data_IF_692399566071
#
_entry.id   IF_692399566071
#
_cell.length_a   1.000
_cell.length_b   1.000
_cell.length_c   1.000
_cell.angle_alpha   90.00
_cell.angle_beta   90.00
_cell.angle_gamma   90.00
#
_symmetry.space_group_name_H-M   'P 1'
#
loop_
_entity.id
_entity.type
_entity.pdbx_description
1 polymer ?
#
# COMPACT_ATOMS: atom_id res chain seq x y z
N UNK A 1 -7.21 -35.94 8.07
CA UNK A 1 -8.84 -35.72 6.94
C UNK A 1 -8.96 -37.01 6.23
N UNK A 2 -10.28 -37.68 6.16
CA UNK A 2 -10.60 -38.21 5.26
C UNK A 2 -10.89 -38.27 3.25
N UNK A 3 -10.00 -38.59 2.93
CA UNK A 3 -10.80 -38.12 1.79
C UNK A 3 -11.37 -39.23 1.30
N UNK A 4 -13.62 -39.22 1.03
CA UNK A 4 -14.08 -40.03 -0.36
C UNK A 4 -14.35 -39.76 -1.31
N UNK A 5 -14.11 -40.29 -2.39
CA UNK A 5 -14.12 -39.85 -3.51
C UNK A 5 -15.51 -40.89 -3.86
N UNK A 6 -16.54 -40.04 -4.18
CA UNK A 6 -17.51 -40.93 -4.96
C UNK A 6 -17.85 -40.68 -6.14
N UNK A 7 -17.69 -41.94 -6.78
CA UNK A 7 -17.41 -42.32 -7.98
C UNK A 7 -17.76 -41.54 -9.25
N UNK A 8 -19.09 -40.98 -8.91
CA UNK A 8 -20.29 -40.70 -9.77
C UNK A 8 -20.74 -39.16 -9.65
N UNK A 9 -19.46 -38.28 -8.82
CA UNK A 9 -19.99 -36.59 -8.65
C UNK A 9 -18.81 -36.13 -8.51
N UNK A 10 -18.70 -35.28 -9.75
CA UNK A 10 -17.01 -34.07 -9.48
C UNK A 10 -17.10 -33.61 -8.13
N UNK A 11 -17.59 -33.85 -7.09
CA UNK A 11 -17.64 -33.62 -6.13
C UNK A 11 -16.72 -34.41 -4.93
N UNK A 12 -15.80 -33.53 -4.39
CA UNK A 12 -15.32 -34.23 -3.52
C UNK A 12 -15.23 -33.57 -1.76
N UNK A 13 -15.95 -34.80 -1.28
CA UNK A 13 -16.73 -34.35 0.41
C UNK A 13 -15.43 -34.51 0.88
N UNK A 14 -14.84 -33.16 1.65
CA UNK A 14 -13.57 -33.76 2.45
C UNK A 14 -14.38 -33.34 3.96
N UNK A 15 -14.06 -34.37 5.08
CA UNK A 15 -14.54 -34.33 6.50
C UNK A 15 -13.63 -33.96 7.39
N UNK A 16 -13.62 -32.88 7.38
CA UNK A 16 -12.76 -32.45 8.81
C UNK A 16 -12.90 -32.33 10.42
N UNK A 17 -12.61 -33.91 10.74
CA UNK A 17 -13.28 -34.26 11.89
C UNK A 17 -11.65 -33.41 12.60
N UNK A 18 -12.16 -32.61 13.55
CA UNK A 18 -10.89 -32.19 14.70
C UNK A 18 -10.75 -30.21 14.76
N UNK A 19 -10.37 -29.66 15.92
CA UNK A 19 -10.35 -28.58 15.65
C UNK A 19 -9.07 -28.57 15.93
N UNK A 20 -8.21 -28.20 14.24
CA UNK A 20 -7.07 -27.09 14.02
C UNK A 20 -7.20 -26.04 13.17
N UNK A 21 -6.22 -25.01 13.35
CA UNK A 21 -6.38 -23.83 13.52
C UNK A 21 -5.64 -23.75 11.98
N UNK A 22 -6.94 -22.44 11.20
CA UNK A 22 -7.16 -22.13 9.66
C UNK A 22 -6.03 -21.74 8.81
N UNK A 23 -4.73 -21.55 9.45
CA UNK A 23 -3.90 -20.85 8.53
C UNK A 23 -2.47 -21.09 8.26
N UNK A 24 -2.85 -22.71 7.87
CA UNK A 24 -1.53 -23.50 7.33
C UNK A 24 -2.06 -23.80 5.80
N UNK A 25 -2.67 -24.07 4.78
CA UNK A 25 -3.03 -24.85 4.33
C UNK A 25 -2.62 -24.76 2.63
N UNK A 26 -3.04 -23.21 2.43
CA UNK A 26 -3.25 -22.24 1.29
C UNK A 26 -2.10 -22.36 0.34
N UNK A 27 -0.61 -22.26 0.89
CA UNK A 27 0.45 -22.28 -0.03
C UNK A 27 0.99 -23.01 -0.88
N UNK A 28 0.56 -24.41 -0.72
CA UNK A 28 1.11 -24.91 -1.82
C UNK A 28 0.64 -25.25 -3.06
N UNK A 29 -1.19 -24.58 -3.05
CA UNK A 29 -1.76 -25.25 -4.19
C UNK A 29 -1.32 -24.25 -5.36
N UNK A 30 -0.70 -23.08 -5.28
CA UNK A 30 -0.33 -21.87 -5.81
C UNK A 30 0.69 -21.56 -6.47
N UNK A 31 1.68 -22.51 -6.28
CA UNK A 31 2.84 -22.86 -6.75
C UNK A 31 3.21 -23.93 -8.02
N UNK A 32 1.77 -24.59 -8.12
CA UNK A 32 2.11 -25.65 -9.29
C UNK A 32 1.45 -25.36 -10.49
N UNK A 33 1.57 -24.01 -10.86
CA UNK A 33 1.38 -23.36 -11.80
C UNK A 33 1.86 -22.54 -13.30
N UNK A 34 3.24 -23.25 -12.71
CA UNK A 34 4.77 -22.74 -13.99
C UNK A 34 4.56 -24.07 -14.40
N UNK A 35 5.14 -24.26 -15.60
CA UNK A 35 4.98 -25.38 -16.79
C UNK A 35 3.47 -25.88 -17.27
N UNK A 36 2.85 -24.97 -18.09
CA UNK A 36 2.50 -25.64 -19.76
C UNK A 36 3.31 -25.45 -20.49
N UNK A 37 4.20 -27.00 -20.42
CA UNK A 37 5.40 -27.35 -21.87
C UNK A 37 5.20 -28.83 -21.41
N UNK A 38 5.46 -29.45 -22.11
CA UNK A 38 5.75 -30.79 -22.61
C UNK A 38 5.82 -31.94 -21.82
N UNK A 39 5.01 -32.57 -22.08
CA UNK A 39 4.43 -34.01 -21.31
C UNK A 39 5.34 -35.48 -22.09
N UNK A 40 6.27 -34.88 -23.13
CA UNK A 40 7.44 -35.68 -23.64
C UNK A 40 8.65 -36.05 -22.79
N UNK A 41 8.90 -35.32 -21.52
CA UNK A 41 10.20 -35.68 -20.95
C UNK A 41 9.99 -36.12 -19.72
N UNK A 42 8.63 -37.00 -19.20
CA UNK A 42 8.32 -36.97 -17.79
C UNK A 42 8.88 -38.69 -17.82
N UNK A 43 9.49 -39.28 -19.33
CA UNK A 43 10.07 -40.89 -19.05
C UNK A 43 11.45 -41.22 -18.24
N UNK A 44 11.86 -40.16 -18.18
CA UNK A 44 13.34 -40.08 -18.15
C UNK A 44 13.86 -40.22 -16.47
N UNK A 45 13.26 -39.87 -15.17
CA UNK A 45 13.97 -39.90 -14.19
C UNK A 45 13.15 -40.28 -13.20
N UNK A 46 12.84 -41.76 -13.64
CA UNK A 46 12.80 -42.38 -12.35
C UNK A 46 13.96 -43.46 -12.38
N UNK A 47 14.94 -43.24 -11.52
CA UNK A 47 15.75 -43.85 -10.87
C UNK A 47 16.70 -42.90 -10.01
N UNK A 48 16.54 -42.86 -8.77
CA UNK A 48 17.18 -43.41 -7.71
C UNK A 48 16.81 -42.76 -6.28
N UNK A 49 16.76 -43.54 -5.49
CA UNK A 49 16.20 -42.95 -3.79
C UNK A 49 17.45 -42.86 -2.99
N UNK A 50 17.15 -42.25 -2.32
CA UNK A 50 17.16 -41.53 -0.60
C UNK A 50 18.72 -42.07 -0.01
N UNK A 51 18.77 -41.63 1.29
CA UNK A 51 17.94 -41.03 2.24
C UNK A 51 18.36 -40.29 3.48
N UNK A 52 17.94 -39.15 4.17
CA UNK A 52 17.51 -38.32 5.28
C UNK A 52 18.78 -38.12 5.98
N UNK A 53 18.37 -37.24 7.25
CA UNK A 53 19.00 -37.28 8.52
C UNK A 53 18.08 -36.04 9.44
N UNK A 54 17.77 -36.43 10.09
CA UNK A 54 17.53 -35.18 11.38
C UNK A 54 18.46 -34.53 12.29
N UNK A 55 17.38 -33.66 13.46
CA UNK A 55 17.53 -33.67 14.55
C UNK A 55 18.38 -31.91 15.20
N UNK A 56 17.46 -31.20 15.68
CA UNK A 56 17.64 -30.39 16.54
C UNK A 56 18.34 -30.58 18.02
N UNK A 57 17.98 -30.25 19.24
CA UNK A 57 18.52 -28.20 19.59
C UNK A 57 19.50 -28.76 21.06
N UNK A 58 19.69 -27.52 21.43
CA UNK A 58 20.07 -27.04 22.79
C UNK A 58 21.31 -25.13 22.78
N UNK A 59 20.55 -24.44 24.14
CA UNK A 59 21.38 -23.41 24.30
C UNK A 59 21.97 -23.40 26.08
N UNK A 60 21.74 -22.85 27.22
CA UNK A 60 23.24 -21.63 26.62
C UNK A 60 24.50 -21.64 28.07
N UNK A 61 24.98 -20.66 28.42
CA UNK A 61 25.95 -19.61 28.71
C UNK A 61 27.64 -20.12 29.26
N UNK A 62 28.44 -18.89 29.23
CA UNK A 62 28.26 -18.01 30.37
C UNK A 62 28.83 -16.54 30.10
N UNK A 63 28.30 -15.59 30.80
CA UNK A 63 28.76 -14.58 31.71
C UNK A 63 29.96 -13.46 31.29
N UNK A 64 29.70 -11.78 31.42
CA UNK A 64 30.73 -11.29 31.90
C UNK A 64 31.50 -10.54 31.38
N UNK A 65 32.06 -9.35 31.20
CA UNK A 65 32.24 -8.11 31.87
C UNK A 65 32.05 -6.35 30.96
N UNK A 66 32.04 -5.47 31.90
CA UNK A 66 31.96 -3.83 31.86
C UNK A 66 33.27 -3.53 32.20
N UNK A 67 33.80 -2.68 31.61
CA UNK A 67 33.45 -1.19 32.25
C UNK A 67 33.55 -0.15 30.88
N UNK A 68 32.59 0.67 31.23
CA UNK A 68 32.22 2.26 31.70
C UNK A 68 33.72 3.23 31.46
N UNK A 69 33.22 4.28 30.43
CA UNK A 69 33.77 6.07 30.92
C UNK A 69 33.36 7.04 30.20
N UNK A 70 32.37 7.83 31.12
CA UNK A 70 31.96 8.94 30.02
C UNK A 70 32.91 9.93 30.51
N UNK A 71 33.26 11.11 30.22
CA UNK A 71 33.27 12.26 31.18
C UNK A 71 33.08 13.69 30.41
N UNK A 72 32.07 14.02 31.76
CA UNK A 72 31.44 15.65 32.06
C UNK A 72 31.81 15.76 33.23
N UNK A 73 31.22 17.10 33.97
CA UNK A 73 31.73 18.36 33.48
C UNK A 73 33.26 19.24 34.21
N UNK A 74 33.13 20.23 33.84
CA UNK A 74 33.70 21.21 34.79
C UNK A 74 33.56 22.50 34.19
N UNK A 75 33.13 23.43 35.46
CA UNK A 75 32.45 24.88 35.82
C UNK A 75 33.29 25.57 36.68
N UNK A 76 33.63 26.83 35.90
CA UNK A 76 33.97 28.23 37.16
C UNK A 76 35.52 28.07 37.14
N UNK A 77 35.74 29.25 37.20
CA UNK A 77 35.77 30.68 37.70
C UNK A 77 37.03 31.72 37.41
N UNK A 78 36.66 33.37 37.18
CA UNK A 78 36.80 34.15 36.10
C UNK A 78 37.58 34.94 35.96
N UNK A 79 37.22 36.02 35.50
CA UNK A 79 37.94 37.47 34.89
C UNK A 79 39.34 37.97 35.05
N UNK A 80 39.89 38.52 33.99
CA UNK A 80 39.71 40.23 34.35
C UNK A 80 39.09 40.85 33.14
N UNK A 81 38.89 42.01 33.48
CA UNK A 81 38.47 43.09 32.57
C UNK A 81 39.16 43.61 31.61
N UNK A 82 38.96 43.93 30.13
CA UNK A 82 39.74 44.45 29.21
C UNK A 82 38.93 45.14 28.30
N UNK A 83 38.89 46.59 28.56
CA UNK A 83 39.10 47.34 27.55
C UNK A 83 38.44 47.31 25.89
N UNK A 84 37.37 47.82 25.34
CA UNK A 84 37.14 48.02 24.37
C UNK A 84 38.10 48.79 23.37
N UNK A 85 38.07 48.22 22.05
CA UNK A 85 38.33 49.00 20.48
C UNK A 85 37.13 48.47 19.59
N UNK A 86 36.73 49.69 18.97
CA UNK A 86 35.92 49.93 18.17
C UNK A 86 35.71 48.90 16.96
N UNK A 87 34.88 48.85 17.00
CA UNK A 87 34.94 47.28 16.16
C UNK A 87 33.68 47.41 14.59
N UNK A 88 33.77 47.45 13.55
CA UNK A 88 33.29 48.10 12.21
C UNK A 88 31.52 47.11 12.60
N UNK A 89 30.84 47.38 11.89
CA UNK A 89 29.30 46.95 12.10
C UNK A 89 29.38 45.44 11.30
N UNK A 90 28.89 44.50 12.37
CA UNK A 90 28.81 43.01 11.82
C UNK A 90 27.53 43.12 10.92
N UNK A 91 27.33 42.43 10.03
CA UNK A 91 25.91 42.41 9.36
C UNK A 91 25.12 41.29 10.19
N UNK A 92 23.72 41.86 10.63
CA UNK A 92 22.92 40.67 11.59
C UNK A 92 23.43 39.12 10.90
N UNK A 93 23.11 38.14 11.82
CA UNK A 93 23.23 36.63 10.90
C UNK A 93 21.84 36.46 10.29
N UNK A 94 22.55 35.31 9.15
CA UNK A 94 21.78 35.04 8.66
C UNK A 94 20.45 34.32 9.06
N UNK A 95 19.23 34.49 9.22
CA UNK A 95 18.38 34.19 9.71
C UNK A 95 17.99 32.26 9.01
N UNK A 96 19.17 31.50 9.41
CA UNK A 96 18.16 30.40 8.53
C UNK A 96 16.94 29.89 9.24
N UNK A 97 15.97 30.13 8.35
CA UNK A 97 14.48 29.89 8.31
C UNK A 97 14.74 28.71 8.20
N UNK A 98 14.24 27.78 9.03
CA UNK A 98 14.23 26.44 9.12
C UNK A 98 13.32 26.27 8.51
N UNK A 99 13.02 25.71 7.14
CA UNK A 99 11.81 25.14 6.29
C UNK A 99 11.08 24.10 7.46
N UNK A 100 9.94 24.60 7.64
CA UNK A 100 9.23 23.22 7.83
C UNK A 100 8.72 22.08 7.21
N UNK A 101 9.71 20.97 7.42
CA UNK A 101 9.45 19.69 6.31
C UNK A 101 7.99 19.49 6.80
N UNK A 102 7.00 20.17 6.08
CA UNK A 102 5.73 19.55 5.28
C UNK A 102 5.45 17.99 5.26
N UNK A 103 5.08 17.59 6.60
CA UNK A 103 4.94 16.06 6.28
C UNK A 103 3.88 15.50 5.20
N UNK A 104 4.35 15.54 4.03
CA UNK A 104 3.51 15.14 2.82
C UNK A 104 3.51 13.64 2.91
N UNK A 105 1.76 13.29 3.06
CA UNK A 105 1.94 12.10 3.27
C UNK A 105 2.34 11.09 1.89
N UNK A 106 3.17 9.73 2.03
CA UNK A 106 3.73 9.47 0.83
C UNK A 106 2.60 8.86 0.17
N UNK A 107 3.29 8.97 -1.53
CA UNK A 107 2.49 8.72 -2.49
C UNK A 107 3.25 8.11 -3.44
N UNK A 108 2.77 7.68 -4.95
CA UNK A 108 3.26 7.43 -5.74
C UNK A 108 3.44 8.17 -7.15
N UNK A 109 3.22 9.75 -6.83
CA UNK A 109 2.69 10.36 -8.22
C UNK A 109 4.57 11.02 -8.52
N UNK A 110 4.16 11.17 -10.08
CA UNK A 110 6.07 11.45 -9.86
C UNK A 110 5.91 12.97 -9.84
N UNK A 111 6.68 13.29 -10.23
CA UNK A 111 7.30 15.12 -9.70
C UNK A 111 6.52 15.86 -10.60
N UNK A 112 6.00 15.90 -11.58
CA UNK A 112 5.19 16.55 -12.72
C UNK A 112 3.78 16.41 -12.05
N UNK A 113 3.07 15.08 -11.55
CA UNK A 113 1.43 15.28 -10.77
C UNK A 113 2.17 15.67 -9.60
N UNK A 114 0.06 16.23 -9.26
CA UNK A 114 0.14 16.66 -7.95
C UNK A 114 -0.68 14.90 -7.39
N UNK A 115 -0.76 14.41 -5.91
CA UNK A 115 -1.74 13.74 -5.35
C UNK A 115 -2.53 14.50 -5.09
N UNK A 116 -4.04 13.51 -5.35
CA UNK A 116 -5.49 14.20 -5.05
C UNK A 116 -5.59 13.23 -4.29
N UNK A 117 -4.80 12.48 -4.06
CA UNK A 117 -5.33 10.96 -2.72
C UNK A 117 -4.22 10.03 -2.62
N UNK A 118 -3.97 9.44 -1.45
CA UNK A 118 -3.01 8.83 -0.95
C UNK A 118 -2.58 8.37 0.62
N UNK A 119 -2.61 6.82 0.25
CA UNK A 119 -2.88 6.07 1.79
C UNK A 119 -1.69 4.71 1.69
N UNK A 120 -1.40 4.94 2.77
CA UNK A 120 -1.09 3.36 3.35
C UNK A 120 -1.96 2.37 3.66
N UNK A 121 -2.32 1.25 2.96
CA UNK A 121 -3.13 0.31 3.50
C UNK A 121 -2.20 -0.96 4.45
N UNK A 122 -1.25 -0.44 4.98
CA UNK A 122 -0.23 -1.62 5.50
C UNK A 122 0.84 -2.24 5.05
N UNK A 123 0.11 -2.43 3.66
CA UNK A 123 1.27 -4.08 2.49
C UNK A 123 1.20 -3.09 1.24
N UNK A 124 0.17 -2.24 1.39
CA UNK A 124 0.84 -1.35 -0.26
C UNK A 124 0.42 0.16 -0.32
N UNK A 125 0.71 1.03 -1.00
CA UNK A 125 0.67 2.33 -1.67
C UNK A 125 -0.10 2.40 -2.52
N UNK A 126 -1.56 3.08 -2.36
CA UNK A 126 -2.35 3.46 -3.53
C UNK A 126 -2.62 4.99 -3.40
N UNK A 127 -2.62 5.49 -4.71
CA UNK A 127 -2.30 6.48 -5.10
C UNK A 127 -2.89 6.86 -5.95
N UNK A 128 -4.11 8.21 -6.16
CA UNK A 128 -4.46 8.74 -7.32
C UNK A 128 -4.02 10.36 -7.48
N UNK A 129 -3.36 10.90 -8.64
CA UNK A 129 -2.26 11.67 -9.18
C UNK A 129 -2.92 12.41 -10.20
N UNK A 130 -3.18 13.50 -10.09
CA UNK A 130 -3.73 14.56 -11.29
C UNK A 130 -2.42 15.16 -12.05
N UNK A 131 -2.35 15.37 -13.43
CA UNK A 131 -1.62 15.71 -14.55
C UNK A 131 -2.32 16.34 -15.39
N UNK A 132 -1.33 16.94 -16.41
CA UNK A 132 -1.42 17.62 -17.44
C UNK A 132 -0.57 16.90 -18.59
N UNK A 133 -1.57 16.29 -19.68
CA UNK A 133 -0.89 16.28 -21.33
C UNK A 133 -1.56 17.43 -21.91
N UNK A 134 -1.19 17.70 -22.86
CA UNK A 134 -1.82 18.43 -24.44
C UNK A 134 -2.90 18.96 -23.87
N UNK A 135 -2.50 19.76 -23.00
CA UNK A 135 -4.46 20.79 -22.48
C UNK A 135 -4.92 20.27 -22.16
N UNK A 136 -5.11 18.39 -21.73
CA UNK A 136 -5.89 17.74 -20.96
C UNK A 136 -5.57 17.66 -19.53
N UNK A 137 -6.49 17.75 -19.11
CA UNK A 137 -6.47 16.82 -17.62
C UNK A 137 -6.38 15.66 -17.22
N UNK A 138 -5.12 14.75 -16.81
CA UNK A 138 -5.26 13.34 -16.54
C UNK A 138 -5.17 12.84 -15.00
N UNK A 139 -6.11 12.17 -14.68
CA UNK A 139 -5.37 11.20 -13.94
C UNK A 139 -5.11 9.87 -14.04
N UNK A 140 -4.07 9.52 -13.19
CA UNK A 140 -3.60 8.18 -13.04
C UNK A 140 -3.49 7.72 -11.54
N UNK A 141 -4.43 6.46 -11.38
CA UNK A 141 -3.91 5.67 -10.30
C UNK A 141 -2.55 4.57 -10.31
N UNK A 142 -2.16 4.66 -9.39
CA UNK A 142 -1.03 3.61 -8.85
C UNK A 142 -0.97 3.32 -7.46
N UNK A 143 -0.69 1.81 -7.36
CA UNK A 143 -0.49 0.99 -6.61
C UNK A 143 0.63 0.14 -6.63
N UNK A 144 1.26 -0.04 -5.72
CA UNK A 144 2.53 -0.67 -5.42
C UNK A 144 2.95 -1.47 -3.58
N UNK A 145 3.75 -2.23 -3.66
CA UNK A 145 3.89 -2.68 -2.09
C UNK A 145 4.58 -1.29 -1.18
N UNK A 146 4.68 -1.36 -0.16
CA UNK A 146 5.59 -0.33 0.42
C UNK A 146 6.80 0.22 0.19
N UNK A 147 7.40 -0.80 -0.18
CA UNK A 147 8.85 -0.88 -0.75
C UNK A 147 8.93 -1.46 -1.47
N UNK A 148 8.55 -1.32 -2.58
CA UNK A 148 8.72 -1.85 -4.38
C UNK A 148 8.39 -0.53 -5.11
N UNK A 149 8.37 -1.49 -6.34
CA UNK A 149 7.84 -0.57 -7.80
C UNK A 149 6.30 -0.58 -8.04
N UNK A 150 5.84 0.25 -8.70
CA UNK A 150 4.59 -0.12 -8.81
C UNK A 150 4.03 -1.21 -9.70
N UNK A 151 3.43 -2.04 -8.94
CA UNK A 151 2.82 -3.08 -9.40
C UNK A 151 1.06 -2.71 -10.66
N UNK A 152 0.79 -1.52 -10.77
CA UNK A 152 -0.29 -1.26 -11.72
C UNK A 152 -0.38 0.36 -11.62
N UNK A 153 -0.42 0.71 -12.83
CA UNK A 153 -0.46 2.00 -13.03
C UNK A 153 -1.98 1.98 -14.49
N UNK A 154 -2.67 2.82 -14.01
CA UNK A 154 -3.98 2.90 -14.98
C UNK A 154 -4.66 4.46 -14.93
N UNK A 155 -4.40 5.30 -16.17
CA UNK A 155 -4.43 4.54 -17.54
C UNK A 155 -3.01 4.17 -18.00
N UNK A 156 -2.66 3.12 -18.35
CA UNK A 156 -1.13 3.29 -19.23
C UNK A 156 -1.57 3.83 -20.29
N UNK A 157 -0.79 5.27 -20.40
CA UNK A 157 -0.60 5.96 -22.15
C UNK A 157 -1.17 6.89 -21.70
N UNK A 158 -1.57 7.54 -21.00
CA UNK A 158 -2.28 8.96 -20.63
C UNK A 158 -2.97 9.41 -21.51
N UNK A 159 -4.51 8.22 -21.12
CA UNK A 159 -6.02 8.45 -21.53
C UNK A 159 -5.82 9.62 -20.46
N UNK A 160 -7.31 10.82 -21.12
CA UNK A 160 -7.76 11.71 -20.33
C UNK A 160 -8.38 11.29 -19.37
N UNK A 161 -8.81 11.62 -18.24
CA UNK A 161 -9.40 11.58 -17.23
C UNK A 161 -11.40 10.99 -16.93
N UNK A 162 -12.11 12.11 -18.02
CA UNK A 162 -13.16 11.66 -18.85
C UNK A 162 -13.34 10.16 -19.22
N UNK A 163 -12.45 10.09 -20.12
CA UNK A 163 -12.66 8.52 -21.05
C UNK A 163 -12.15 7.19 -19.85
N UNK A 164 -11.32 7.27 -18.87
CA UNK A 164 -10.62 6.48 -18.47
C UNK A 164 -11.36 5.94 -17.21
N UNK A 165 -12.24 7.13 -16.07
CA UNK A 165 -12.67 7.20 -14.77
C UNK A 165 -13.71 7.56 -14.94
N UNK A 166 -14.77 7.09 -14.06
CA UNK A 166 -16.04 7.06 -13.34
C UNK A 166 -15.82 7.72 -12.00
N UNK A 167 -16.99 8.65 -11.99
CA UNK A 167 -16.99 9.50 -10.24
C UNK A 167 -18.45 8.78 -9.58
N UNK A 168 -18.75 9.12 -8.80
CA UNK A 168 -19.72 8.75 -7.70
C UNK A 168 -19.56 9.45 -6.22
N UNK A 169 -20.88 9.70 -5.70
CA UNK A 169 -20.98 9.90 -4.57
C UNK A 169 -21.76 8.91 -3.69
N UNK A 170 -22.19 8.59 -2.82
CA UNK A 170 -23.31 7.15 -2.16
C UNK A 170 -22.81 7.25 -0.95
N UNK A 171 -23.89 7.46 0.08
CA UNK A 171 -24.16 7.19 1.34
C UNK A 171 -24.33 5.98 1.98
N UNK A 172 -23.44 5.50 2.54
CA UNK A 172 -22.96 3.74 3.18
C UNK A 172 -23.61 3.77 4.42
N UNK A 173 -23.90 2.50 4.98
CA UNK A 173 -24.98 2.49 5.76
C UNK A 173 -24.49 2.92 7.45
N UNK A 174 -23.59 3.48 7.45
CA UNK A 174 -23.18 4.50 8.60
C UNK A 174 -23.96 5.91 8.46
N UNK A 175 -24.52 6.17 7.43
CA UNK A 175 -24.98 7.12 7.09
C UNK A 175 -23.74 8.00 6.65
N UNK A 176 -22.49 7.90 6.16
CA UNK A 176 -22.10 8.71 6.15
C UNK A 176 -21.73 8.73 4.57
N UNK A 177 -21.95 10.03 3.98
CA UNK A 177 -21.14 9.89 2.51
C UNK A 177 -19.75 10.16 2.23
N UNK A 178 -19.27 9.43 1.02
CA UNK A 178 -18.31 9.10 0.37
C UNK A 178 -18.25 9.01 -0.74
N UNK A 179 -17.38 9.68 -1.17
CA UNK A 179 -17.40 10.12 -2.69
C UNK A 179 -16.00 9.12 -3.42
N UNK A 180 -16.17 9.11 -4.52
CA UNK A 180 -15.30 7.80 -4.83
C UNK A 180 -15.03 7.88 -6.70
N UNK A 181 -13.95 7.54 -7.29
CA UNK A 181 -13.27 7.57 -8.22
C UNK A 181 -13.47 5.86 -8.31
N UNK A 182 -14.04 5.58 -9.83
CA UNK A 182 -13.69 3.96 -10.30
C UNK A 182 -13.40 4.28 -11.88
N UNK A 183 -12.43 2.71 -11.54
CA UNK A 183 -12.60 2.33 -13.13
C UNK A 183 -12.40 0.94 -13.48
N UNK A 184 -12.86 0.59 -14.86
CA UNK A 184 -12.69 -0.71 -15.36
C UNK A 184 -11.39 -1.45 -15.77
N UNK A 185 -11.13 -2.34 -15.70
CA UNK A 185 -9.67 -2.92 -15.98
C UNK A 185 -9.60 -4.65 -16.49
N UNK A 186 -10.12 -4.84 -17.45
CA UNK A 186 -10.97 -6.46 -17.77
C UNK A 186 -11.67 -6.60 -17.12
N UNK A 187 -12.06 -7.25 -16.21
CA UNK A 187 -13.56 -8.05 -15.39
C UNK A 187 -13.30 -7.40 -14.30
N UNK A 188 -12.34 -6.50 -13.45
CA UNK A 188 -11.82 -5.95 -12.11
C UNK A 188 -12.56 -4.53 -12.81
N UNK A 189 -13.14 -3.81 -10.96
CA UNK A 189 -13.61 -2.59 -11.03
C UNK A 189 -12.77 -2.23 -9.70
N UNK A 190 -11.81 -0.99 -9.74
CA UNK A 190 -11.24 -0.71 -9.06
C UNK A 190 -11.65 1.15 -8.44
N UNK A 191 -12.29 1.10 -6.85
CA UNK A 191 -12.96 2.12 -6.67
C UNK A 191 -12.01 2.20 -5.37
N UNK A 192 -11.78 3.56 -5.38
CA UNK A 192 -11.03 4.78 -4.66
C UNK A 192 -12.21 5.22 -4.11
N UNK A 193 -12.38 5.39 -3.04
CA UNK A 193 -13.10 6.15 -2.19
C UNK A 193 -12.54 6.76 -1.00
N UNK A 194 -13.30 7.89 -0.26
CA UNK A 194 -13.11 8.53 0.36
C UNK A 194 -14.65 9.44 1.23
N UNK A 195 -14.71 8.84 2.50
CA UNK A 195 -15.35 10.23 3.23
C UNK A 195 -14.90 11.48 3.66
N UNK A 196 -15.90 11.87 3.89
CA UNK A 196 -15.61 13.17 3.95
C UNK A 196 -14.86 13.62 5.55
N UNK A 197 -14.02 14.60 5.69
CA UNK A 197 -13.15 14.65 6.82
C UNK A 197 -12.06 13.96 7.25
N UNK A 198 -11.11 13.95 8.39
CA UNK A 198 -9.85 13.61 8.70
C UNK A 198 -9.87 12.29 8.48
N UNK A 199 -10.94 11.57 9.61
CA UNK A 199 -11.41 10.77 10.49
C UNK A 199 -12.20 9.57 9.10
N UNK A 200 -12.63 10.25 8.23
CA UNK A 200 -13.73 9.53 7.09
C UNK A 200 -12.83 8.77 6.48
N UNK A 201 -13.61 7.42 6.28
CA UNK A 201 -13.40 6.33 6.00
C UNK A 201 -12.33 6.17 4.17
N UNK A 202 -11.61 5.88 4.21
CA UNK A 202 -10.62 5.95 2.62
C UNK A 202 -10.44 4.88 2.43
N UNK A 203 -9.81 4.14 1.06
CA UNK A 203 -9.11 2.95 0.73
C UNK A 203 -9.56 2.52 -1.35
N UNK A 204 -9.26 1.64 -0.98
CA UNK A 204 -9.47 0.75 -2.08
C UNK A 204 -10.06 -0.10 -2.21
N UNK A 205 -11.80 -0.15 -2.76
CA UNK A 205 -12.48 -1.68 -3.19
C UNK A 205 -11.55 -2.30 -4.54
N UNK A 206 -11.77 -3.50 -4.95
CA UNK A 206 -11.30 -4.34 -5.86
C UNK A 206 -12.84 -5.06 -6.20
N UNK A 207 -13.56 -5.04 -7.25
CA UNK A 207 -14.41 -6.00 -7.17
C UNK A 207 -14.21 -7.28 -8.56
N UNK A 208 -14.51 -7.99 -8.60
CA UNK A 208 -14.10 -9.01 -9.98
C UNK A 208 -15.65 -9.44 -10.06
N UNK A 209 -15.87 -8.79 -11.57
CA UNK A 209 -17.29 -9.32 -12.32
C UNK A 209 -18.21 -9.44 -11.46
N UNK A 210 -18.63 -8.12 -10.44
CA UNK A 210 -19.34 -7.23 -9.64
C UNK A 210 -19.77 -7.91 -8.25
N UNK A 211 -18.52 -8.84 -7.88
CA UNK A 211 -18.22 -9.19 -6.39
C UNK A 211 -16.98 -8.86 -6.02
N UNK A 212 -17.09 -8.37 -4.75
CA UNK A 212 -15.87 -8.20 -4.15
C UNK A 212 -14.80 -8.90 -3.40
N UNK A 213 -13.70 -8.36 -4.38
CA UNK A 213 -12.30 -9.53 -3.89
C UNK A 213 -11.43 -9.11 -2.89
N UNK A 214 -11.18 -7.79 -3.00
CA UNK A 214 -10.65 -7.24 -1.32
C UNK A 214 -10.93 -5.51 -1.17
N UNK A 215 -10.86 -5.08 0.00
CA UNK A 215 -11.28 -4.31 0.75
C UNK A 215 -9.59 -3.46 1.77
N UNK A 216 -9.07 -2.82 0.87
CA UNK A 216 -7.80 -1.99 0.78
C UNK A 216 -7.96 -0.88 1.70
N UNK A 217 -8.40 -0.82 2.85
CA UNK A 217 -8.44 0.33 3.89
C UNK A 217 -7.12 1.01 4.58
N UNK A 218 -7.30 2.10 4.17
CA UNK A 218 -5.92 2.79 4.75
C UNK A 218 -5.92 2.98 5.98
N UNK A 219 -4.55 2.83 6.79
CA UNK A 219 -4.34 2.23 8.15
C UNK A 219 -3.25 3.58 8.94
N UNK A 220 -3.11 4.71 8.05
CA UNK A 220 -2.19 5.76 8.93
C UNK A 220 -2.67 7.05 8.09
N UNK A 221 -2.20 8.30 8.37
CA UNK A 221 -2.57 9.24 7.83
C UNK A 221 -2.54 9.02 6.14
N UNK A 222 -3.67 9.37 5.81
CA UNK A 222 -4.23 9.52 4.16
C UNK A 222 -4.68 11.09 3.84
N UNK A 223 -3.60 11.41 2.67
CA UNK A 223 -4.49 12.20 2.00
C UNK A 223 -5.94 11.86 0.97
N UNK A 224 -6.59 13.34 1.16
CA UNK A 224 -7.84 12.87 0.55
C UNK A 224 -8.15 13.83 -0.30
N UNK A 225 -8.22 15.11 -1.29
CA UNK A 225 -9.01 15.75 -2.05
C UNK A 225 -10.18 15.05 -2.92
N UNK A 226 -10.33 13.92 -2.62
CA UNK A 226 -11.49 13.19 -3.16
C UNK A 226 -12.62 13.68 -3.17
N UNK A 227 -13.35 14.94 -3.34
CA UNK A 227 -14.56 15.68 -3.04
C UNK A 227 -15.78 15.63 -4.08
N UNK A 228 -16.88 15.40 -4.45
CA UNK A 228 -17.60 15.44 -5.51
C UNK A 228 -17.47 17.00 -6.13
N UNK A 229 -16.68 18.10 -5.53
CA UNK A 229 -15.91 19.10 -6.14
C UNK A 229 -14.62 19.12 -6.63
N UNK A 230 -14.17 18.58 -6.40
CA UNK A 230 -13.21 17.99 -7.19
C UNK A 230 -12.89 16.94 -7.92
N UNK A 231 -13.92 16.32 -8.27
CA UNK A 231 -13.81 14.87 -9.04
C UNK A 231 -14.94 15.58 -10.47
N UNK A 232 -15.50 16.74 -9.96
CA UNK A 232 -16.51 17.05 -11.03
C UNK A 232 -15.96 18.20 -12.01
N UNK A 233 -14.98 18.57 -11.67
CA UNK A 233 -13.92 19.49 -12.94
C UNK A 233 -13.19 18.42 -13.99
N UNK A 234 -12.88 16.91 -13.58
CA UNK A 234 -12.62 16.38 -14.40
C UNK A 234 -13.68 15.93 -15.79
N UNK A 235 -14.92 16.20 -15.84
CA UNK A 235 -15.73 15.56 -16.36
C UNK A 235 -16.39 14.14 -17.06
N UNK A 236 -15.67 13.37 -15.58
CA UNK A 236 -15.92 12.20 -15.78
C UNK A 236 -17.78 11.85 -15.49
N UNK A 237 -17.93 10.59 -16.03
CA UNK A 237 -19.80 10.13 -16.19
C UNK A 237 -19.70 9.78 -14.68
N UNK A 238 -20.73 9.48 -14.20
CA UNK A 238 -21.22 9.06 -13.02
C UNK A 238 -21.52 8.05 -13.25
N UNK A 239 -20.64 6.75 -12.06
CA UNK A 239 -20.91 5.36 -12.03
C UNK A 239 -21.68 5.28 -11.29
N UNK A 240 -22.99 4.80 -11.80
CA UNK A 240 -24.38 4.41 -11.57
C UNK A 240 -23.94 2.96 -10.62
N UNK A 241 -23.27 1.96 -10.64
CA UNK A 241 -23.09 0.66 -9.98
C UNK A 241 -23.31 1.16 -8.20
N UNK A 242 -23.77 0.65 -7.50
CA UNK A 242 -23.47 0.78 -5.72
C UNK A 242 -22.16 0.38 -5.90
N UNK A 243 -21.47 0.79 -4.65
CA UNK A 243 -20.00 0.74 -3.87
C UNK A 243 -20.63 -0.05 -2.57
N UNK A 244 -20.38 -0.99 -2.27
CA UNK A 244 -20.36 -1.86 -0.96
C UNK A 244 -19.07 -1.93 0.08
N UNK A 245 -19.30 -1.41 0.25
CA UNK A 245 -18.50 -0.95 1.40
C UNK A 245 -18.61 -1.53 2.93
N UNK A 246 -17.72 -2.37 3.43
CA UNK A 246 -18.00 -3.62 4.69
C UNK A 246 -18.40 -2.80 5.76
#
# INVERSE_FOLDING_TARGET
YTVQRTEDSKEILVKLTGHLAFMGLFHDLAMLRVFDKSEAEIAKIAGEASPAAEAKPAEPPPAAVSPVAQPAPVVATPAPANTAPAAAPVPPPANVTAAATAVTVPHLCTAAETPIFACSTGKKRASVCTGRSDGNEQLTYRIAPLEGAVEMEYPNGGAGAASAFQRGSQVVQDSTAVNFLSFDKGNYRYVVYAGDGENGRKGVVVEQSGKRIADLRCQSDAMSAISAKELDRYGMHVDSRPLQLP
#
